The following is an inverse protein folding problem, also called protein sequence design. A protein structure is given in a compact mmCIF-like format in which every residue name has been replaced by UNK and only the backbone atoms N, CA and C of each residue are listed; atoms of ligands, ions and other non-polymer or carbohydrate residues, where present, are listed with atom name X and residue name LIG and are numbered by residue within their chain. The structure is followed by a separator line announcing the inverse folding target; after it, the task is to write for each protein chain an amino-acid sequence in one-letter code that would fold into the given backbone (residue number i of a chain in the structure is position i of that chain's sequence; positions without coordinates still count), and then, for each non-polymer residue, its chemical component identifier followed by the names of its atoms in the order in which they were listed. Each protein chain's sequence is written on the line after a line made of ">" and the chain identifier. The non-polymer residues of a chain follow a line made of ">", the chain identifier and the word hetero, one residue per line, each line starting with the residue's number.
data_IF_266185325558
#
_entry.id   IF_266185325558
#
_cell.length_a   1.000
_cell.length_b   1.000
_cell.length_c   1.000
_cell.angle_alpha   90.00
_cell.angle_beta   90.00
_cell.angle_gamma   90.00
#
_symmetry.space_group_name_H-M   'P 1'
#
loop_
_entity.id
_entity.type
_entity.pdbx_description
1 polymer ?
#
# COMPACT_ATOMS: atom_id res chain seq x y z
N UNK A 1 -7.50 7.12 9.71
CA UNK A 1 -9.00 6.12 10.15
C UNK A 1 -8.68 5.30 11.60
N UNK A 2 -8.14 5.16 12.25
CA UNK A 2 -8.39 5.11 13.80
C UNK A 2 -9.11 6.13 14.74
N UNK A 3 -8.59 7.08 14.24
CA UNK A 3 -9.49 8.62 14.73
C UNK A 3 -10.87 8.68 14.44
N UNK A 4 -11.03 8.72 13.33
CA UNK A 4 -12.38 8.32 12.79
C UNK A 4 -13.66 7.38 13.55
N UNK A 5 -12.63 6.07 13.53
CA UNK A 5 -13.28 4.93 14.42
C UNK A 5 -14.03 5.60 16.17
N UNK A 6 -12.84 5.74 16.31
CA UNK A 6 -12.69 6.23 18.29
C UNK A 6 -13.73 7.05 18.37
N UNK A 7 -13.97 8.67 17.32
CA UNK A 7 -14.75 9.37 17.14
C UNK A 7 -15.97 9.08 16.53
N UNK A 8 -16.74 7.81 16.38
CA UNK A 8 -18.10 7.19 15.81
C UNK A 8 -18.28 7.89 14.37
N UNK A 9 -16.99 8.48 13.86
CA UNK A 9 -17.58 9.39 12.42
C UNK A 9 -16.68 8.28 11.60
N UNK A 10 -16.34 6.82 11.25
CA UNK A 10 -15.47 6.14 10.69
C UNK A 10 -17.10 6.16 8.95
N UNK A 11 -17.88 6.24 9.09
CA UNK A 11 -18.11 5.87 8.02
C UNK A 11 -18.27 7.34 6.91
N UNK A 12 -18.29 8.62 7.49
CA UNK A 12 -17.83 9.84 6.97
C UNK A 12 -16.77 9.65 6.36
N UNK A 13 -15.88 9.28 7.21
CA UNK A 13 -14.49 9.27 6.56
C UNK A 13 -13.98 8.03 5.64
N UNK A 14 -14.59 6.85 5.54
CA UNK A 14 -14.96 6.26 4.67
C UNK A 14 -15.17 6.61 3.24
N UNK A 15 -16.11 7.67 3.57
CA UNK A 15 -16.71 8.18 2.06
C UNK A 15 -15.85 8.83 1.57
N UNK A 16 -14.58 9.79 2.25
CA UNK A 16 -13.13 9.97 1.54
C UNK A 16 -12.62 9.14 0.81
N UNK A 17 -12.49 7.93 1.02
CA UNK A 17 -11.64 6.91 0.36
C UNK A 17 -12.10 6.22 -0.99
N UNK A 18 -13.98 6.48 -0.69
CA UNK A 18 -14.39 5.64 -1.35
C UNK A 18 -15.04 6.61 -2.93
N UNK A 19 -15.10 7.68 -2.72
CA UNK A 19 -15.94 8.85 -3.62
C UNK A 19 -14.62 8.59 -4.64
N UNK A 20 -13.52 9.12 -4.66
CA UNK A 20 -12.92 8.48 -5.75
C UNK A 20 -13.08 7.33 -7.19
N UNK A 21 -12.63 7.63 -8.08
CA UNK A 21 -12.73 6.82 -9.29
C UNK A 21 -11.66 6.20 -8.90
N UNK A 22 -10.49 6.52 -8.75
CA UNK A 22 -8.84 5.68 -8.83
C UNK A 22 -8.70 6.20 -7.03
N UNK A 23 -8.70 5.45 -6.31
CA UNK A 23 -7.91 5.51 -5.22
C UNK A 23 -6.57 5.11 -5.01
N UNK A 24 -5.35 6.07 -4.96
CA UNK A 24 -3.73 5.56 -4.98
C UNK A 24 -3.34 5.41 -3.32
N UNK A 25 -2.50 4.34 -3.09
CA UNK A 25 -2.51 4.15 -1.73
C UNK A 25 -0.97 3.50 -2.02
N UNK A 26 0.05 4.71 -1.55
CA UNK A 26 1.18 4.96 -2.05
C UNK A 26 1.61 3.66 -0.47
N UNK A 27 3.24 3.26 -0.59
CA UNK A 27 4.11 2.81 0.48
C UNK A 27 3.34 1.33 0.99
N UNK A 28 2.88 0.33 1.06
CA UNK A 28 1.80 -0.53 1.35
C UNK A 28 3.02 -1.38 1.76
N UNK A 29 2.68 -1.52 3.38
CA UNK A 29 3.34 -2.66 3.76
C UNK A 29 5.25 -2.20 4.54
N UNK A 30 5.29 -0.88 4.37
CA UNK A 30 6.40 -0.29 4.86
C UNK A 30 6.62 -0.56 6.46
N UNK A 31 5.51 -0.47 7.09
CA UNK A 31 4.66 -0.53 8.93
C UNK A 31 4.23 -1.62 8.60
N UNK A 32 4.61 -2.27 9.84
CA UNK A 32 3.34 -3.21 10.20
C UNK A 32 2.06 -2.91 10.41
N UNK A 33 0.96 -3.28 10.21
CA UNK A 33 -0.43 -2.66 10.77
C UNK A 33 -0.71 -3.84 12.02
N UNK A 34 -1.36 -2.74 12.86
CA UNK A 34 -2.46 -3.83 14.02
C UNK A 34 -3.51 -4.37 13.38
N UNK A 35 -4.18 -5.25 14.03
CA UNK A 35 -5.03 -6.19 13.38
C UNK A 35 -6.54 -5.16 12.99
N UNK A 36 -6.98 -3.99 14.36
CA UNK A 36 -7.77 -3.23 14.11
C UNK A 36 -7.45 -2.24 12.96
N UNK A 37 -6.08 -1.78 12.72
CA UNK A 37 -5.69 -0.92 11.52
C UNK A 37 -6.19 -1.33 9.92
N UNK A 38 -5.56 -3.29 10.36
CA UNK A 38 -5.72 -3.54 8.79
C UNK A 38 -6.93 -4.11 9.05
N UNK A 39 -7.85 -4.43 9.22
CA UNK A 39 -9.45 -4.61 9.41
C UNK A 39 -9.72 -3.27 9.00
N UNK A 40 -9.29 -2.07 9.93
CA UNK A 40 -10.53 -0.60 8.95
C UNK A 40 -9.48 -0.33 7.20
N UNK A 41 -8.33 -0.94 6.36
CA UNK A 41 -7.97 -1.05 5.13
C UNK A 41 -8.93 -2.29 4.80
N UNK A 42 -9.10 -3.20 5.49
CA UNK A 42 -9.66 -4.17 4.21
C UNK A 42 -10.85 -3.69 4.44
N UNK A 43 -12.17 -2.69 5.14
CA UNK A 43 -12.98 -2.52 4.62
C UNK A 43 -13.03 -1.45 3.14
N UNK A 44 -11.84 -0.34 3.06
CA UNK A 44 -11.73 0.15 2.29
C UNK A 44 -11.68 -0.48 0.93
N UNK A 45 -10.63 -1.79 1.30
CA UNK A 45 -10.23 -2.52 0.17
C UNK A 45 -12.24 -3.32 -0.57
N UNK A 46 -12.28 -3.84 0.18
CA UNK A 46 -13.59 -4.44 0.49
C UNK A 46 -15.43 -3.43 -0.10
N UNK A 47 -15.07 -2.28 0.07
CA UNK A 47 -16.29 -1.77 -0.65
C UNK A 47 -15.60 -1.29 -1.84
N UNK A 48 -14.66 -0.74 -1.86
CA UNK A 48 -14.48 -0.50 -3.55
C UNK A 48 -14.25 -1.59 -4.58
N UNK A 49 -13.90 -3.06 -4.35
CA UNK A 49 -13.93 -4.48 -5.37
C UNK A 49 -15.26 -4.48 -5.80
N UNK A 50 -14.87 -3.90 -7.21
CA UNK A 50 -15.76 -4.89 -8.61
C UNK A 50 -16.82 -2.90 -8.34
N UNK A 51 -16.57 -1.72 -7.41
CA UNK A 51 -16.92 -0.36 -7.24
C UNK A 51 -15.83 0.86 -7.77
N UNK A 52 -14.42 0.55 -7.56
CA UNK A 52 -13.14 1.76 -8.09
C UNK A 52 -12.13 1.05 -7.78
N UNK A 53 -11.36 1.77 -9.06
CA UNK A 53 -9.77 1.10 -9.27
C UNK A 53 -8.91 1.96 -7.65
N UNK A 54 -8.12 0.98 -7.70
CA UNK A 54 -7.21 1.01 -6.51
C UNK A 54 -5.77 1.23 -7.46
N UNK A 55 -4.69 1.63 -6.75
CA UNK A 55 -3.25 1.69 -7.39
C UNK A 55 -2.94 1.58 -6.36
N UNK A 56 -1.98 0.60 -6.41
CA UNK A 56 -1.10 0.39 -5.24
C UNK A 56 0.40 0.47 -5.56
N UNK A 57 1.40 0.54 -4.00
CA UNK A 57 2.77 0.25 -4.47
C UNK A 57 3.01 -0.17 -2.99
N UNK A 58 4.04 -1.13 -3.38
CA UNK A 58 4.60 -1.87 -2.32
C UNK A 58 5.89 -2.10 -2.43
N UNK A 59 6.70 -1.91 -1.69
CA UNK A 59 8.34 -2.82 -1.47
C UNK A 59 8.68 -4.36 -1.17
N UNK A 60 7.50 -4.88 -1.00
CA UNK A 60 7.00 -6.03 -0.12
C UNK A 60 6.39 -7.15 -1.17
N UNK A 61 6.77 -8.73 -1.09
CA UNK A 61 6.05 -9.39 -1.71
C UNK A 61 4.56 -9.88 -1.03
N UNK A 62 3.89 -10.35 -2.24
CA UNK A 62 2.50 -10.76 -1.04
C UNK A 62 2.95 -11.70 -0.05
N UNK A 63 3.65 -12.84 -0.41
CA UNK A 63 3.83 -13.59 1.07
C UNK A 63 4.53 -13.31 1.86
N UNK A 64 4.96 -11.87 1.96
CA UNK A 64 5.28 -11.21 3.24
C UNK A 64 3.71 -9.93 3.66
N UNK A 65 2.80 -10.29 3.05
CA UNK A 65 1.52 -9.69 3.32
C UNK A 65 0.76 -10.01 4.80
N UNK A 66 1.31 -11.44 4.84
CA UNK A 66 0.84 -11.67 6.49
C UNK A 66 1.08 -11.20 7.49
N UNK A 67 2.69 -10.64 7.44
CA UNK A 67 3.00 -10.03 8.38
C UNK A 67 2.58 -8.23 8.41
N UNK A 68 2.46 -7.83 7.10
CA UNK A 68 2.06 -5.87 6.71
C UNK A 68 0.80 -6.26 7.76
N UNK A 69 -0.29 -6.95 7.57
CA UNK A 69 -1.17 -6.77 8.02
C UNK A 69 -1.43 -7.33 9.69
N UNK A 70 -0.67 -8.26 9.92
CA UNK A 70 -0.57 -8.47 11.22
C UNK A 70 -1.20 -10.03 11.24
N UNK A 71 -1.97 -11.12 10.37
CA UNK A 71 -2.80 -11.84 10.20
C UNK A 71 -2.71 -12.54 8.67
N UNK A 72 -2.80 -13.63 8.62
CA UNK A 72 -2.45 -14.39 7.05
C UNK A 72 -3.54 -14.53 6.84
N UNK A 73 -4.97 -14.67 7.36
CA UNK A 73 -6.44 -15.24 7.17
C UNK A 73 -6.39 -13.59 6.66
N UNK A 74 -6.74 -12.46 7.21
CA UNK A 74 -6.82 -11.12 6.63
C UNK A 74 -5.96 -10.80 5.29
N UNK A 75 -4.90 -10.80 5.25
CA UNK A 75 -4.08 -10.92 4.38
C UNK A 75 -4.44 -11.34 3.04
N UNK A 76 -4.74 -12.69 3.46
CA UNK A 76 -5.13 -13.56 2.00
C UNK A 76 -6.64 -12.98 1.53
N UNK A 77 -7.70 -12.58 2.24
CA UNK A 77 -8.53 -12.54 2.02
C UNK A 77 -8.61 -10.47 1.64
N UNK A 78 -7.66 -9.47 2.08
CA UNK A 78 -7.24 -8.55 1.10
C UNK A 78 -7.07 -9.02 -0.32
N UNK A 79 -6.01 -9.93 -0.48
CA UNK A 79 -5.14 -9.72 -1.64
C UNK A 79 -6.17 -10.77 -2.42
N UNK A 80 -7.01 -11.60 -2.35
CA UNK A 80 -7.62 -12.37 -2.89
C UNK A 80 -8.64 -10.81 -3.75
N UNK A 81 -9.25 -10.15 -3.12
CA UNK A 81 -9.83 -8.62 -3.81
C UNK A 81 -8.84 -8.30 -4.50
N UNK A 82 -7.74 -7.61 -4.19
CA UNK A 82 -7.10 -6.92 -4.97
C UNK A 82 -6.32 -7.55 -6.32
N UNK A 83 -6.31 -9.29 -6.46
CA UNK A 83 -5.61 -9.97 -7.48
C UNK A 83 -6.93 -10.44 -8.15
N UNK A 84 -7.71 -10.37 -7.98
CA UNK A 84 -8.96 -10.88 -9.31
C UNK A 84 -9.14 -10.06 -9.74
N UNK A 85 -9.11 -8.46 -10.05
CA UNK A 85 -8.91 -7.80 -11.26
C UNK A 85 -7.67 -6.65 -11.08
N UNK A 86 -6.73 -7.10 -11.23
CA UNK A 86 -5.74 -6.14 -11.61
C UNK A 86 -4.20 -6.54 -12.55
N UNK A 87 -3.76 -5.60 -12.69
CA UNK A 87 -2.37 -5.54 -13.69
C UNK A 87 -1.40 -5.55 -12.44
N UNK A 88 -0.63 -6.71 -12.44
CA UNK A 88 0.42 -6.79 -11.34
C UNK A 88 1.91 -6.11 -12.41
N UNK A 89 2.56 -4.78 -11.65
CA UNK A 89 3.73 -4.50 -12.69
C UNK A 89 4.99 -4.72 -11.35
N UNK A 90 6.12 -5.35 -11.76
CA UNK A 90 6.85 -5.55 -11.40
C UNK A 90 7.81 -4.41 -11.56
N UNK A 91 8.70 -3.97 -10.54
CA UNK A 91 9.92 -2.76 -10.71
C UNK A 91 10.57 -3.44 -10.06
N UNK A 92 11.82 -3.60 -11.04
CA UNK A 92 13.36 -4.08 -10.90
C UNK A 92 14.15 -2.97 -11.42
N UNK A 93 15.66 -3.10 -10.40
CA UNK A 93 16.35 -2.13 -10.76
C UNK A 93 17.15 -0.91 -9.33
N UNK A 94 18.14 -0.19 -9.67
CA UNK A 94 18.72 0.19 -8.63
C UNK A 94 17.68 0.95 -8.74
N UNK A 95 17.74 1.99 -7.05
CA UNK A 95 17.57 3.39 -6.62
C UNK A 95 17.17 4.57 -7.43
N UNK A 96 16.68 5.23 -8.02
CA UNK A 96 16.57 6.47 -8.96
C UNK A 96 17.42 7.51 -8.42
N UNK A 97 16.88 7.20 -6.97
CA UNK A 97 17.11 8.34 -5.62
C UNK A 97 18.88 8.49 -5.46
N UNK A 98 19.44 7.22 -5.36
CA UNK A 98 20.89 7.04 -5.40
C UNK A 98 21.80 7.22 -6.77
N UNK A 99 21.15 7.11 -8.16
CA UNK A 99 21.65 7.18 -9.24
C UNK A 99 22.36 8.00 -9.41
N UNK A 100 21.75 9.92 -8.97
CA UNK A 100 22.42 10.98 -9.01
C UNK A 100 23.81 10.91 -8.00
N UNK A 101 23.43 10.07 -6.52
CA UNK A 101 24.28 10.45 -5.98
C UNK A 101 25.99 9.67 -5.74
N UNK A 102 25.10 8.58 -6.87
CA UNK A 102 26.78 7.83 -7.03
C UNK A 102 27.36 8.26 -8.20
N UNK A 103 26.63 8.76 -9.23
CA UNK A 103 27.14 9.83 -10.14
C UNK A 103 28.15 10.70 -9.62
N UNK A 104 27.46 11.68 -8.62
CA UNK A 104 28.21 12.59 -8.06
C UNK A 104 29.34 12.16 -7.44
N UNK A 105 29.33 11.00 -6.83
CA UNK A 105 30.89 10.86 -5.93
C UNK A 105 31.97 9.73 -6.86
N UNK A 106 31.18 9.61 -8.00
CA UNK A 106 32.34 8.68 -8.82
C UNK A 106 33.13 10.34 -9.59
N UNK A 107 32.04 11.37 -9.80
CA UNK A 107 33.05 12.61 -10.52
C UNK A 107 34.05 13.06 -9.13
N UNK A 108 33.13 12.77 -7.81
CA UNK A 108 34.85 13.32 -7.09
C UNK A 108 35.71 12.43 -6.92
N UNK A 109 35.65 11.38 -6.88
CA UNK A 109 36.83 10.33 -7.24
C UNK A 109 37.58 10.04 -8.05
N UNK A 110 36.66 10.52 -9.11
CA UNK A 110 37.99 10.77 -10.60
C UNK A 110 38.73 11.92 -10.69
N UNK A 111 38.43 12.89 -9.81
CA UNK A 111 39.08 14.54 -9.74
C UNK A 111 39.95 14.37 -8.44
N UNK A 112 39.88 13.36 -6.99
CA UNK A 112 41.26 13.69 -6.33
C UNK A 112 42.41 12.11 -6.68
#
# INVERSE_FOLDING_TARGET
>A
LRTAEASGRLNSKLRTYLRPGVLVVDEVGYQPLERAEANLVFQVISKRYEKGSIILTSNKTFSEWGQVFGDEVLATAILERLLHHCDVVSINGPSYRLKNRLAAIERDANVA
#
